data_IF_363375531255
#
_entry.id   IF_363375531255
#
_cell.length_a   1.000
_cell.length_b   1.000
_cell.length_c   1.000
_cell.angle_alpha   90.00
_cell.angle_beta   90.00
_cell.angle_gamma   90.00
#
_symmetry.space_group_name_H-M   'P 1'
#
loop_
_entity.id
_entity.type
_entity.pdbx_description
1 polymer ?
#
# COMPACT_ATOMS: atom_id res chain seq x y z
N UNK A 1 -3.16 -30.96 -0.80
CA UNK A 1 -4.43 -29.75 -1.08
C UNK A 1 -4.30 -29.09 -2.27
N UNK A 2 -4.99 -29.30 -3.25
CA UNK A 2 -4.79 -28.86 -4.80
C UNK A 2 -5.93 -27.86 -4.93
N UNK A 3 -5.29 -26.68 -4.90
CA UNK A 3 -5.78 -25.18 -4.81
C UNK A 3 -6.93 -24.97 -5.83
N UNK A 4 -7.90 -25.19 -6.02
CA UNK A 4 -8.88 -24.97 -6.71
C UNK A 4 -8.14 -23.03 -7.74
N UNK A 5 -7.94 -22.43 -8.32
CA UNK A 5 -7.55 -21.99 -9.47
C UNK A 5 -9.60 -20.73 -9.63
N UNK A 6 -9.77 -19.80 -9.13
CA UNK A 6 -10.82 -19.20 -9.21
C UNK A 6 -10.54 -18.68 -10.69
N UNK A 7 -10.91 -19.59 -11.91
CA UNK A 7 -10.99 -19.21 -13.15
C UNK A 7 -11.87 -17.93 -13.63
N UNK A 8 -12.87 -17.49 -12.91
CA UNK A 8 -13.92 -17.02 -13.34
C UNK A 8 -13.98 -15.61 -12.25
N UNK A 9 -13.99 -14.69 -12.35
CA UNK A 9 -14.52 -13.20 -11.20
C UNK A 9 -15.45 -13.46 -11.07
N UNK A 10 -16.28 -13.24 -9.69
CA UNK A 10 -17.50 -13.66 -9.14
C UNK A 10 -18.27 -12.39 -9.79
N UNK A 11 -19.24 -13.05 -10.49
CA UNK A 11 -20.30 -11.62 -10.86
C UNK A 11 -20.82 -10.80 -9.60
N UNK A 12 -20.57 -9.20 -10.11
CA UNK A 12 -21.17 -8.45 -9.47
C UNK A 12 -22.18 -8.13 -9.95
N UNK A 13 -23.53 -7.87 -9.16
CA UNK A 13 -24.45 -7.63 -10.36
C UNK A 13 -24.74 -6.09 -9.20
N UNK A 14 -25.39 -4.61 -9.57
CA UNK A 14 -25.85 -3.91 -8.91
C UNK A 14 -27.36 -3.68 -9.33
N UNK A 15 -28.29 -4.18 -8.06
CA UNK A 15 -29.27 -3.62 -7.97
C UNK A 15 -30.04 -2.46 -7.93
N UNK A 16 -31.33 -2.46 -8.23
CA UNK A 16 -32.04 -1.11 -8.84
C UNK A 16 -33.36 -0.94 -7.75
N UNK A 17 -33.34 -0.32 -6.81
CA UNK A 17 -34.44 -0.21 -6.03
C UNK A 17 -35.81 0.08 -6.54
N UNK A 18 -36.10 0.41 -7.94
CA UNK A 18 -37.18 0.80 -8.71
C UNK A 18 -36.84 0.13 -10.02
N UNK A 19 -37.66 -0.84 -10.16
CA UNK A 19 -37.31 -1.42 -11.68
C UNK A 19 -37.37 -0.38 -12.78
N UNK A 20 -36.21 -0.54 -13.71
CA UNK A 20 -36.44 0.42 -15.11
C UNK A 20 -35.41 0.19 -15.62
N UNK A 21 -36.01 -0.58 -16.89
CA UNK A 21 -35.32 -0.61 -17.86
C UNK A 21 -34.68 0.69 -18.32
N UNK A 22 -34.85 1.46 -18.80
CA UNK A 22 -34.29 3.40 -19.01
C UNK A 22 -33.28 3.70 -17.64
N UNK A 23 -33.69 3.45 -16.78
CA UNK A 23 -32.72 3.69 -16.18
C UNK A 23 -31.32 2.59 -15.92
N UNK A 24 -31.64 1.59 -16.29
CA UNK A 24 -30.44 0.56 -16.03
C UNK A 24 -29.64 0.67 -17.30
N UNK A 25 -30.19 1.18 -18.47
CA UNK A 25 -29.58 1.56 -19.82
C UNK A 25 -28.68 2.32 -19.40
N UNK A 26 -29.38 3.51 -18.79
CA UNK A 26 -28.69 4.89 -18.55
C UNK A 26 -27.19 4.29 -17.40
N UNK A 27 -27.61 3.59 -16.44
CA UNK A 27 -26.36 3.24 -15.61
C UNK A 27 -25.21 2.53 -16.58
N UNK A 28 -25.65 1.69 -16.93
CA UNK A 28 -24.97 0.73 -17.92
C UNK A 28 -24.21 1.83 -19.03
N UNK A 29 -24.52 2.70 -19.64
CA UNK A 29 -24.10 3.98 -20.93
C UNK A 29 -23.14 4.50 -19.67
N UNK A 30 -23.43 4.84 -19.00
CA UNK A 30 -22.59 6.45 -17.84
C UNK A 30 -21.22 5.08 -17.66
N UNK A 31 -21.16 4.23 -17.16
CA UNK A 31 -20.14 3.05 -16.39
C UNK A 31 -19.41 2.88 -17.92
N UNK A 32 -19.58 2.63 -19.24
CA UNK A 32 -19.55 2.43 -20.01
C UNK A 32 -18.68 3.62 -20.53
N UNK A 33 -19.10 4.88 -20.52
CA UNK A 33 -18.84 6.01 -20.70
C UNK A 33 -17.38 6.16 -19.74
N UNK A 34 -17.51 6.47 -18.69
CA UNK A 34 -16.02 6.06 -17.60
C UNK A 34 -15.25 5.53 -18.21
N UNK A 35 -15.55 3.84 -18.24
CA UNK A 35 -14.53 2.80 -18.52
C UNK A 35 -14.59 2.37 -20.06
N UNK A 36 -14.08 3.11 -20.89
CA UNK A 36 -14.18 2.38 -22.31
C UNK A 36 -13.44 1.03 -22.38
N UNK A 37 -13.86 0.29 -23.27
CA UNK A 37 -13.22 -0.41 -23.69
C UNK A 37 -12.08 -0.72 -24.71
N UNK A 38 -10.94 -0.34 -24.40
CA UNK A 38 -9.92 0.02 -25.34
C UNK A 38 -9.08 -1.24 -26.21
N UNK A 39 -9.43 -2.03 -25.85
CA UNK A 39 -9.16 -3.23 -26.81
C UNK A 39 -10.40 -4.61 -27.38
N UNK A 40 -10.43 -4.79 -28.82
CA UNK A 40 -11.28 -5.51 -29.43
C UNK A 40 -11.39 -6.84 -28.83
N UNK A 41 -12.70 -7.43 -28.21
CA UNK A 41 -13.05 -8.51 -27.59
C UNK A 41 -13.02 -8.62 -25.82
N UNK A 42 -13.12 -7.42 -25.11
CA UNK A 42 -13.16 -7.51 -23.98
C UNK A 42 -15.14 -7.19 -23.88
N UNK A 43 -15.14 -7.81 -22.72
CA UNK A 43 -16.46 -7.34 -22.08
C UNK A 43 -16.52 -6.14 -21.23
N UNK A 44 -17.99 -5.60 -22.34
CA UNK A 44 -18.42 -3.85 -21.00
C UNK A 44 -18.02 -3.75 -19.68
N UNK A 45 -17.68 -2.69 -19.35
CA UNK A 45 -17.49 -2.83 -17.75
C UNK A 45 -18.96 -2.65 -17.31
N UNK A 46 -20.22 -2.56 -17.81
CA UNK A 46 -21.34 -2.77 -17.00
C UNK A 46 -22.40 -3.50 -18.40
N UNK A 47 -23.16 -4.29 -18.24
CA UNK A 47 -24.22 -4.87 -19.19
C UNK A 47 -25.58 -4.75 -18.47
N UNK A 48 -26.77 -3.95 -19.15
CA UNK A 48 -27.82 -4.00 -18.40
C UNK A 48 -28.25 -5.28 -18.51
N UNK A 49 -28.55 -6.18 -17.35
CA UNK A 49 -29.11 -7.91 -17.36
C UNK A 49 -30.70 -7.42 -17.42
N UNK A 50 -31.60 -6.72 -16.84
CA UNK A 50 -32.98 -6.94 -16.95
C UNK A 50 -33.70 -5.38 -16.15
N UNK A 51 -34.58 -5.09 -16.26
CA UNK A 51 -35.44 -3.97 -15.25
C UNK A 51 -34.33 -3.28 -13.80
N UNK A 52 -34.08 -4.26 -13.31
CA UNK A 52 -33.71 -4.29 -11.96
C UNK A 52 -32.60 -4.54 -11.56
N UNK A 53 -31.26 -5.14 -12.45
CA UNK A 53 -30.22 -5.48 -12.46
C UNK A 53 -29.73 -5.05 -13.30
N UNK A 54 -28.15 -4.51 -13.07
CA UNK A 54 -27.17 -4.22 -13.67
C UNK A 54 -25.70 -4.97 -13.52
N UNK A 55 -25.34 -5.80 -14.51
CA UNK A 55 -24.57 -6.93 -14.17
C UNK A 55 -22.94 -6.15 -14.89
N UNK A 56 -22.11 -6.27 -13.83
CA UNK A 56 -20.91 -5.21 -13.53
C UNK A 56 -19.35 -6.47 -13.75
N UNK A 57 -18.58 -6.10 -14.72
CA UNK A 57 -17.47 -6.65 -14.85
C UNK A 57 -16.10 -5.45 -14.56
N UNK A 58 -15.20 -6.11 -14.12
CA UNK A 58 -14.54 -5.09 -12.48
C UNK A 58 -13.11 -5.03 -14.40
N UNK A 59 -12.91 -3.52 -14.61
CA UNK A 59 -12.24 -3.52 -15.57
C UNK A 59 -10.66 -4.21 -15.49
N UNK A 60 -10.04 -4.57 -16.41
CA UNK A 60 -8.38 -4.84 -16.44
C UNK A 60 -7.81 -3.78 -15.45
N UNK A 61 -7.51 -2.53 -15.94
CA UNK A 61 -6.76 -1.70 -14.95
C UNK A 61 -7.29 -1.38 -13.11
N UNK A 62 -8.31 -2.02 -13.00
CA UNK A 62 -8.76 -2.19 -11.68
C UNK A 62 -9.11 -3.33 -11.21
N UNK A 63 -8.75 -4.42 -11.70
CA UNK A 63 -8.71 -5.58 -12.00
C UNK A 63 -7.96 -6.06 -10.29
N UNK A 64 -7.23 -5.47 -9.97
CA UNK A 64 -6.44 -5.68 -8.70
C UNK A 64 -7.19 -4.96 -7.55
N UNK A 65 -8.04 -4.03 -7.39
CA UNK A 65 -8.28 -2.74 -6.75
C UNK A 65 -10.16 -2.98 -7.16
N UNK A 66 -10.64 -3.97 -7.03
CA UNK A 66 -12.36 -4.40 -7.42
C UNK A 66 -13.35 -2.77 -6.81
N UNK A 67 -12.49 -2.77 -5.17
CA UNK A 67 -13.70 -2.25 -4.55
C UNK A 67 -13.52 -0.80 -5.24
N UNK A 68 -11.99 -0.25 -5.07
CA UNK A 68 -11.99 0.79 -5.85
C UNK A 68 -13.10 1.55 -7.04
N UNK A 69 -13.18 0.34 -7.97
CA UNK A 69 -14.26 0.12 -9.00
C UNK A 69 -15.64 0.55 -8.56
N UNK A 70 -16.00 -0.42 -7.25
CA UNK A 70 -17.36 -0.19 -6.86
C UNK A 70 -17.42 1.09 -6.27
N UNK A 71 -16.79 1.34 -5.70
CA UNK A 71 -16.60 2.92 -4.84
C UNK A 71 -16.88 4.11 -6.08
N UNK A 72 -16.42 4.01 -7.21
CA UNK A 72 -16.59 4.62 -8.59
C UNK A 72 -17.76 4.83 -8.92
N UNK A 73 -18.44 3.65 -9.24
CA UNK A 73 -19.73 3.16 -9.54
C UNK A 73 -20.51 3.79 -8.64
N UNK A 74 -20.45 3.60 -7.47
CA UNK A 74 -21.24 4.01 -6.43
C UNK A 74 -21.87 5.70 -6.38
N UNK A 75 -20.73 6.33 -6.81
CA UNK A 75 -20.54 8.05 -6.39
C UNK A 75 -20.48 8.75 -8.19
N UNK A 76 -20.78 7.37 -9.24
CA UNK A 76 -21.21 7.87 -10.63
C UNK A 76 -22.73 8.55 -10.81
N UNK A 77 -22.36 10.01 -11.22
CA UNK A 77 -23.44 10.45 -11.81
C UNK A 77 -23.88 9.62 -13.07
N UNK A 78 -25.93 9.77 -13.14
CA UNK A 78 -26.23 8.83 -14.41
C UNK A 78 -26.24 10.11 -15.53
N UNK A 79 -26.46 11.32 -15.28
CA UNK A 79 -26.29 12.46 -16.42
C UNK A 79 -24.93 12.40 -15.94
N UNK A 80 -24.68 12.68 -17.38
CA UNK A 80 -23.21 12.48 -17.99
C UNK A 80 -23.07 14.32 -18.76
N UNK A 81 -23.80 15.28 -18.66
CA UNK A 81 -24.14 16.35 -19.12
C UNK A 81 -23.05 17.44 -17.88
N UNK A 82 -22.87 18.55 -18.53
CA UNK A 82 -21.80 19.89 -17.70
C UNK A 82 -21.03 19.01 -17.03
N UNK A 83 -19.86 18.08 -16.94
CA UNK A 83 -18.88 17.41 -16.49
C UNK A 83 -18.45 18.48 -15.48
N UNK A 84 -17.86 19.83 -16.08
CA UNK A 84 -16.74 20.72 -15.81
C UNK A 84 -17.26 21.63 -14.23
N UNK A 85 -18.84 21.73 -14.91
CA UNK A 85 -19.64 22.77 -13.73
C UNK A 85 -19.97 21.79 -12.55
N UNK A 86 -20.23 20.35 -12.65
CA UNK A 86 -20.36 19.54 -11.59
C UNK A 86 -19.10 19.53 -11.07
N UNK A 87 -18.09 18.86 -11.45
CA UNK A 87 -17.19 19.23 -10.76
C UNK A 87 -16.67 20.84 -9.59
N UNK A 88 -16.51 21.67 -10.38
CA UNK A 88 -17.29 22.51 -9.65
C UNK A 88 -17.51 22.97 -8.71
N UNK A 89 -18.99 22.42 -8.72
CA UNK A 89 -19.87 22.40 -7.57
C UNK A 89 -19.75 21.47 -6.33
N UNK A 90 -18.77 20.79 -6.53
CA UNK A 90 -18.42 19.65 -5.43
C UNK A 90 -16.92 19.74 -4.85
N UNK A 91 -16.45 20.74 -5.92
CA UNK A 91 -15.45 21.64 -5.36
C UNK A 91 -16.03 22.91 -4.04
N UNK A 92 -16.46 23.34 -4.28
CA UNK A 92 -17.34 24.22 -3.48
C UNK A 92 -18.11 23.67 -2.62
N UNK A 93 -19.29 22.41 -2.94
CA UNK A 93 -19.17 21.65 -1.32
C UNK A 93 -18.50 21.10 -0.21
N UNK A 94 -17.10 20.95 -0.82
CA UNK A 94 -15.53 20.60 -0.11
C UNK A 94 -15.61 21.30 0.87
N UNK A 95 -15.67 22.87 0.44
CA UNK A 95 -15.42 24.04 1.46
C UNK A 95 -16.70 24.07 2.49
N UNK A 96 -17.72 23.42 2.16
CA UNK A 96 -19.05 23.90 2.77
C UNK A 96 -19.05 22.74 3.41
N UNK A 97 -18.82 21.55 3.33
CA UNK A 97 -18.95 20.17 4.47
C UNK A 97 -18.29 19.32 4.22
N UNK A 98 -17.06 19.45 5.41
CA UNK A 98 -15.96 19.16 5.56
C UNK A 98 -16.25 17.03 6.12
N UNK A 99 -17.56 17.31 6.67
CA UNK A 99 -18.30 15.90 6.76
C UNK A 99 -17.91 15.39 5.78
N UNK A 100 -18.70 16.01 4.32
CA UNK A 100 -18.73 14.98 3.77
C UNK A 100 -17.34 14.58 2.56
N UNK A 101 -15.85 14.90 2.70
CA UNK A 101 -15.09 15.37 1.77
C UNK A 101 -14.68 13.92 1.14
N UNK A 102 -14.67 12.97 2.41
CA UNK A 102 -14.33 11.25 1.58
C UNK A 102 -15.68 11.03 -0.18
N UNK A 103 -16.60 10.84 0.82
CA UNK A 103 -18.05 11.05 -0.47
C UNK A 103 -17.72 12.02 -1.90
N UNK A 104 -17.39 13.35 -1.37
CA UNK A 104 -17.03 14.07 -2.20
C UNK A 104 -15.74 14.28 -3.45
N UNK A 105 -14.84 13.46 -2.19
CA UNK A 105 -13.24 12.70 -3.38
C UNK A 105 -14.19 11.69 -4.44
N UNK A 106 -14.70 10.74 -3.70
CA UNK A 106 -15.16 9.83 -5.02
C UNK A 106 -15.94 10.05 -5.93
N UNK A 107 -16.62 11.04 -5.70
CA UNK A 107 -17.70 11.86 -6.95
C UNK A 107 -16.83 12.77 -7.82
N UNK A 108 -15.79 13.10 -7.17
CA UNK A 108 -14.56 13.33 -8.13
C UNK A 108 -13.95 13.00 -8.89
N UNK A 109 -13.95 12.07 -8.77
CA UNK A 109 -12.96 10.51 -9.16
C UNK A 109 -13.91 9.67 -10.22
N UNK A 110 -15.13 9.62 -9.78
CA UNK A 110 -16.06 9.34 -10.85
C UNK A 110 -16.24 9.89 -12.04
N UNK A 111 -16.31 11.26 -11.98
CA UNK A 111 -16.20 12.23 -13.23
C UNK A 111 -15.16 12.54 -13.87
N UNK A 112 -14.07 11.67 -13.67
CA UNK A 112 -12.58 10.92 -14.35
C UNK A 112 -11.92 12.84 -15.14
N UNK A 113 -11.26 12.21 -15.53
CA UNK A 113 -10.16 13.73 -16.05
C UNK A 113 -11.14 15.05 -16.82
N UNK A 114 -11.98 15.78 -16.63
CA UNK A 114 -12.87 16.52 -16.53
C UNK A 114 -12.36 17.33 -15.26
N UNK A 115 -12.64 16.48 -14.05
CA UNK A 115 -12.29 17.00 -12.87
C UNK A 115 -11.06 17.71 -12.36
N UNK A 116 -9.94 16.86 -13.27
CA UNK A 116 -8.32 17.61 -12.58
C UNK A 116 -8.02 18.88 -12.41
N UNK A 117 -8.40 19.92 -13.57
CA UNK A 117 -8.02 21.27 -13.51
C UNK A 117 -8.71 21.69 -12.22
N UNK A 118 -9.85 21.34 -11.36
CA UNK A 118 -10.33 21.88 -10.66
C UNK A 118 -9.74 21.43 -9.59
N UNK A 119 -9.66 19.86 -9.14
CA UNK A 119 -9.07 19.24 -8.03
C UNK A 119 -7.38 20.14 -7.93
N UNK A 120 -6.84 20.14 -9.49
CA UNK A 120 -5.53 20.87 -8.55
C UNK A 120 -5.40 22.17 -8.21
N UNK A 121 -6.11 22.66 -8.20
CA UNK A 121 -6.58 24.38 -7.66
C UNK A 121 -6.31 23.86 -6.01
N UNK A 122 -6.84 22.57 -5.26
CA UNK A 122 -6.95 22.70 -3.89
C UNK A 122 -5.62 22.04 -3.65
N UNK A 123 -4.69 21.74 -4.24
CA UNK A 123 -3.59 21.19 -3.80
C UNK A 123 -2.84 21.57 -2.92
N UNK A 124 -2.64 23.07 -3.10
CA UNK A 124 -1.84 24.55 -2.03
C UNK A 124 -3.02 24.77 -0.82
N UNK A 125 -4.10 24.88 -1.16
CA UNK A 125 -4.98 25.32 0.28
C UNK A 125 -4.64 25.12 1.39
N UNK A 126 -4.46 26.17 1.97
CA UNK A 126 -4.02 26.28 3.78
C UNK A 126 -5.42 25.14 4.51
N UNK A 127 -6.44 24.83 3.94
CA UNK A 127 -7.14 23.55 4.80
C UNK A 127 -7.07 22.32 4.57
N UNK A 128 -5.90 21.70 5.27
CA UNK A 128 -5.27 20.83 5.48
C UNK A 128 -6.64 19.30 5.07
N UNK A 129 -7.25 19.15 5.39
CA UNK A 129 -8.41 17.60 5.43
C UNK A 129 -8.89 18.15 4.01
N UNK A 130 -9.31 19.48 3.43
CA UNK A 130 -9.51 19.92 1.79
C UNK A 130 -8.19 19.05 0.72
N UNK A 131 -7.46 19.67 1.01
CA UNK A 131 -6.07 19.51 0.69
C UNK A 131 -5.68 18.39 0.33
N UNK A 132 -5.93 17.05 1.58
CA UNK A 132 -5.63 16.03 1.47
C UNK A 132 -6.59 15.26 0.63
N UNK A 133 -7.53 15.15 0.68
CA UNK A 133 -8.97 15.13 0.14
C UNK A 133 -8.97 15.10 -1.84
N UNK A 134 -8.65 16.52 -1.57
CA UNK A 134 -8.03 16.54 -3.30
C UNK A 134 -6.98 16.45 -3.69
N UNK A 135 -5.83 16.03 -2.82
CA UNK A 135 -4.41 15.44 -3.26
C UNK A 135 -5.00 13.54 -3.43
N UNK A 136 -6.04 13.17 -2.75
CA UNK A 136 -6.21 11.53 -2.73
C UNK A 136 -7.40 11.76 -4.10
N UNK A 137 -7.50 12.46 -4.66
CA UNK A 137 -8.96 12.55 -5.71
C UNK A 137 -7.99 12.63 -7.55
N UNK A 138 -6.52 13.61 -6.74
CA UNK A 138 -5.79 13.52 -7.69
C UNK A 138 -4.74 12.36 -8.25
N UNK A 139 -4.24 12.15 -7.31
CA UNK A 139 -4.11 10.08 -6.53
C UNK A 139 -4.72 9.14 -7.37
N UNK A 140 -5.68 9.13 -7.16
CA UNK A 140 -6.52 7.87 -8.05
C UNK A 140 -6.86 8.66 -9.46
N UNK A 141 -7.36 10.09 -9.75
CA UNK A 141 -7.39 10.02 -11.39
C UNK A 141 -6.16 10.36 -11.91
N UNK A 142 -4.64 9.51 -11.43
CA UNK A 142 -3.90 9.38 -11.98
C UNK A 142 -2.64 10.94 -12.43
N UNK A 143 -3.36 11.67 -11.68
CA UNK A 143 -2.49 13.35 -11.71
C UNK A 143 -1.34 13.24 -11.12
N UNK A 144 -0.22 12.95 -11.97
CA UNK A 144 1.29 13.34 -11.27
C UNK A 144 1.31 14.67 -10.93
N UNK A 145 1.03 15.34 -10.57
CA UNK A 145 1.46 17.18 -10.25
C UNK A 145 0.54 16.88 -7.99
N UNK A 146 0.23 15.97 -8.41
CA UNK A 146 0.12 15.55 -7.16
C UNK A 146 0.76 15.10 -5.58
N UNK A 147 1.63 14.55 -6.87
CA UNK A 147 3.42 14.22 -6.28
C UNK A 147 3.81 14.98 -5.43
N UNK A 148 4.52 16.08 -5.91
CA UNK A 148 5.59 17.07 -5.14
C UNK A 148 4.78 17.81 -3.67
N UNK A 149 3.51 18.21 -3.84
CA UNK A 149 2.55 18.80 -2.24
C UNK A 149 2.57 17.84 -1.98
N UNK A 150 2.34 16.23 -1.94
CA UNK A 150 2.39 15.27 -1.44
C UNK A 150 3.26 14.58 -0.77
N UNK A 151 4.67 15.05 -1.11
CA UNK A 151 6.16 14.67 -0.60
C UNK A 151 6.39 15.75 0.67
N UNK A 152 5.71 17.25 0.47
CA UNK A 152 5.93 18.46 1.09
C UNK A 152 5.07 17.68 2.15
N UNK A 153 3.70 17.24 2.61
CA UNK A 153 3.06 16.92 3.67
C UNK A 153 4.22 15.47 4.33
N UNK A 154 4.40 14.61 3.48
CA UNK A 154 5.21 13.43 4.03
C UNK A 154 6.13 13.79 4.17
N UNK A 155 7.36 15.21 4.74
CA UNK A 155 8.20 15.68 5.31
C UNK A 155 7.57 16.50 6.36
N UNK A 156 6.59 17.08 6.41
CA UNK A 156 6.20 18.21 7.45
C UNK A 156 5.24 18.38 8.58
N UNK A 157 4.35 17.03 7.71
CA UNK A 157 2.94 17.35 8.23
C UNK A 157 2.50 16.31 9.42
N UNK A 158 1.79 16.58 10.09
CA UNK A 158 1.11 15.53 11.14
C UNK A 158 1.00 14.06 10.91
N UNK A 159 1.60 13.45 11.96
CA UNK A 159 1.80 11.89 11.73
C UNK A 159 0.56 11.43 11.20
N UNK A 160 -0.67 11.35 10.96
CA UNK A 160 -2.15 11.02 10.53
C UNK A 160 -1.69 11.77 8.94
N UNK A 161 -1.68 12.88 8.66
CA UNK A 161 -1.40 13.42 7.13
C UNK A 161 -0.19 12.71 6.76
N UNK A 162 0.99 12.71 7.34
CA UNK A 162 2.00 12.06 6.74
C UNK A 162 2.31 10.75 6.14
N UNK A 163 1.17 9.49 6.95
CA UNK A 163 0.91 8.35 6.97
C UNK A 163 0.45 8.41 5.69
N UNK A 164 -0.48 9.11 5.47
CA UNK A 164 -1.88 8.91 4.33
C UNK A 164 -0.91 9.53 3.08
N UNK A 165 -0.04 10.96 2.74
CA UNK A 165 0.75 11.37 2.27
C UNK A 165 1.89 10.31 1.41
N UNK A 166 2.31 9.54 2.46
CA UNK A 166 3.67 8.27 1.66
C UNK A 166 2.55 7.09 1.35
N UNK A 167 1.28 6.97 1.54
CA UNK A 167 0.57 6.02 1.22
C UNK A 167 0.12 6.08 -0.54
N UNK A 168 -0.16 7.52 -0.45
CA UNK A 168 -0.81 8.50 -2.09
C UNK A 168 0.73 8.33 -2.74
N UNK A 169 1.74 8.58 -2.34
CA UNK A 169 3.14 8.52 -2.79
C UNK A 169 3.34 6.81 -3.09
N UNK A 170 3.07 5.99 -2.97
CA UNK A 170 2.87 4.83 -3.11
C UNK A 170 2.25 4.61 -4.36
N UNK A 171 1.29 5.05 -4.46
CA UNK A 171 0.12 4.82 -5.61
C UNK A 171 0.36 5.50 -6.60
N UNK A 172 0.90 6.66 -6.76
CA UNK A 172 0.82 7.73 -7.99
C UNK A 172 2.05 7.26 -8.43
N UNK A 173 2.20 7.67 -10.30
CA UNK A 173 3.04 7.17 -11.35
C UNK A 173 4.02 8.54 -11.43
N UNK A 174 4.46 9.36 -10.70
CA UNK A 174 5.43 10.56 -10.76
C UNK A 174 6.92 10.67 -10.64
N UNK A 175 7.07 9.11 -11.62
CA UNK A 175 8.77 9.42 -11.63
C UNK A 175 9.31 9.52 -10.93
N UNK A 176 11.20 9.71 -10.70
CA UNK A 176 12.40 9.60 -10.34
C UNK A 176 12.13 10.11 -9.31
N UNK A 177 11.48 11.65 -9.09
CA UNK A 177 11.26 11.90 -7.72
C UNK A 177 10.85 12.27 -6.62
N UNK A 178 9.58 11.58 -6.97
CA UNK A 178 8.96 10.90 -5.24
C UNK A 178 10.12 9.90 -4.96
N UNK A 179 10.51 8.54 -5.79
CA UNK A 179 11.44 8.05 -5.10
C UNK A 179 12.27 8.33 -4.45
N UNK A 180 13.10 9.96 -5.09
CA UNK A 180 14.23 10.17 -4.04
C UNK A 180 13.70 10.94 -2.81
N UNK A 181 12.35 11.36 -2.89
CA UNK A 181 11.37 11.36 -1.71
C UNK A 181 11.54 10.79 -0.95
N UNK A 182 10.66 9.79 -1.02
CA UNK A 182 10.85 8.27 -0.18
C UNK A 182 12.14 7.59 0.01
N UNK A 183 12.95 7.78 -0.42
CA UNK A 183 14.16 7.14 0.01
C UNK A 183 14.76 7.81 1.33
N UNK A 184 14.32 9.56 1.22
CA UNK A 184 14.88 10.71 2.05
C UNK A 184 14.25 10.21 3.51
N UNK A 185 12.57 9.82 3.35
CA UNK A 185 12.02 9.52 4.97
C UNK A 185 12.39 8.13 5.19
N UNK A 186 13.31 7.16 4.67
CA UNK A 186 13.81 5.86 5.38
C UNK A 186 14.71 6.38 6.44
N UNK A 187 15.58 7.37 6.07
CA UNK A 187 16.18 7.79 7.24
C UNK A 187 15.54 8.91 8.52
N UNK A 188 14.24 8.92 8.35
CA UNK A 188 13.64 9.14 9.24
C UNK A 188 13.38 8.81 10.79
N UNK A 189 13.77 9.25 11.80
CA UNK A 189 14.12 8.86 13.30
C UNK A 189 12.69 8.19 13.85
N UNK A 190 11.89 8.48 12.81
CA UNK A 190 10.06 7.78 13.50
C UNK A 190 9.97 6.49 12.85
N UNK A 191 9.81 5.41 13.66
CA UNK A 191 9.11 3.97 13.13
C UNK A 191 8.04 3.66 11.86
N UNK A 192 7.38 4.29 11.86
CA UNK A 192 5.70 4.80 11.43
C UNK A 192 6.28 5.28 9.66
N UNK A 193 7.11 6.43 10.20
CA UNK A 193 7.25 6.92 8.82
C UNK A 193 8.28 6.03 7.70
N UNK A 194 9.55 5.82 8.42
CA UNK A 194 10.30 4.51 7.71
C UNK A 194 9.67 3.23 7.14
N UNK A 195 8.59 2.80 8.02
CA UNK A 195 8.34 1.48 7.29
C UNK A 195 7.26 1.93 6.14
N UNK A 196 6.40 2.96 6.54
CA UNK A 196 5.45 2.93 5.34
C UNK A 196 6.17 3.86 4.21
N UNK A 197 7.19 4.85 4.07
CA UNK A 197 7.88 4.95 3.22
C UNK A 197 8.65 3.90 2.42
N UNK A 198 9.31 2.96 3.02
CA UNK A 198 9.62 1.65 2.53
C UNK A 198 8.87 0.73 1.92
N UNK A 199 7.57 0.95 2.71
CA UNK A 199 6.05 -0.27 1.73
C UNK A 199 5.76 0.52 0.71
N UNK A 200 5.79 2.21 0.49
CA UNK A 200 5.61 2.73 -0.60
C UNK A 200 6.54 2.71 -2.04
N UNK A 201 8.06 2.41 -1.53
CA UNK A 201 8.68 2.31 -2.56
C UNK A 201 8.83 0.54 -2.71
N UNK A 202 8.30 0.05 -1.99
CA UNK A 202 8.42 -1.49 -2.55
C UNK A 202 7.44 -1.53 -3.20
N UNK A 203 6.17 -1.03 -3.25
CA UNK A 203 4.84 -1.08 -4.32
C UNK A 203 5.25 -0.46 -5.73
N UNK A 204 6.07 0.56 -5.38
CA UNK A 204 6.26 1.43 -6.68
C UNK A 204 7.54 0.31 -7.45
N UNK A 205 8.56 -0.66 -6.78
CA UNK A 205 9.18 -0.88 -7.22
C UNK A 205 8.87 -2.34 -8.17
N UNK A 206 7.38 -2.98 -7.36
CA UNK A 206 6.66 -3.59 -7.88
C UNK A 206 6.04 -3.55 -9.36
N UNK A 207 5.76 -3.18 -9.72
CA UNK A 207 4.66 -1.83 -10.36
C UNK A 207 5.71 -1.28 -11.55
N UNK A 208 7.01 -1.14 -11.23
CA UNK A 208 8.27 -0.31 -12.07
C UNK A 208 8.64 -2.12 -12.84
N UNK A 209 8.77 -3.19 -11.77
CA UNK A 209 8.92 -4.53 -12.55
C UNK A 209 7.76 -5.24 -13.26
N UNK A 210 6.72 -5.34 -12.96
CA UNK A 210 5.61 -5.48 -13.73
C UNK A 210 5.28 -4.89 -15.18
N UNK A 211 5.96 -3.81 -14.96
CA UNK A 211 5.78 -2.81 -16.56
C UNK A 211 7.28 -3.24 -17.36
N UNK A 212 8.30 -3.28 -17.21
CA UNK A 212 9.03 -3.94 -17.80
C UNK A 212 9.47 -4.95 -18.09
N UNK A 213 8.59 -5.92 -17.22
CA UNK A 213 8.69 -7.27 -17.56
C UNK A 213 7.25 -7.69 -18.85
N UNK A 214 6.37 -6.36 -18.63
CA UNK A 214 5.55 -6.65 -19.69
C UNK A 214 6.32 -6.54 -21.20
N UNK A 215 6.96 -5.35 -20.97
CA UNK A 215 7.65 -4.57 -22.32
C UNK A 215 8.57 -5.87 -22.76
N UNK A 216 9.18 -6.19 -21.98
CA UNK A 216 9.96 -7.91 -22.46
C UNK A 216 9.28 -8.81 -22.98
N UNK A 217 8.12 -9.11 -22.58
CA UNK A 217 7.35 -10.00 -23.24
C UNK A 217 6.72 -9.29 -24.16
N UNK A 218 6.29 -8.61 -24.31
CA UNK A 218 5.43 -7.78 -25.57
C UNK A 218 7.06 -7.93 -27.17
N UNK A 219 7.92 -7.84 -26.39
CA UNK A 219 9.15 -7.80 -27.40
C UNK A 219 9.92 -8.98 -27.88
N UNK A 220 9.30 -10.20 -27.01
CA UNK A 220 9.31 -11.52 -27.59
C UNK A 220 8.83 -11.89 -29.02
N UNK A 221 9.62 -12.43 -29.53
CA UNK A 221 9.39 -13.02 -31.00
C UNK A 221 8.38 -14.50 -30.79
N UNK A 222 7.04 -14.44 -31.69
CA UNK A 222 6.17 -15.26 -31.17
C UNK A 222 6.59 -16.73 -31.48
N UNK A 223 7.54 -17.41 -32.03
CA UNK A 223 8.26 -18.61 -32.12
C UNK A 223 9.07 -18.55 -30.38
N UNK A 224 9.03 -18.14 -29.52
CA UNK A 224 9.77 -18.64 -28.39
C UNK A 224 9.22 -19.16 -27.30
N UNK A 225 8.04 -19.88 -27.90
CA UNK A 225 7.28 -20.85 -26.49
C UNK A 225 6.67 -19.91 -26.20
N UNK A 226 5.98 -20.75 -25.14
CA UNK A 226 4.51 -20.49 -24.32
C UNK A 226 4.89 -19.04 -23.73
N UNK A 227 4.41 -17.76 -24.06
CA UNK A 227 4.29 -16.65 -23.83
C UNK A 227 3.87 -16.43 -22.06
N UNK A 228 3.99 -15.73 -21.20
CA UNK A 228 4.09 -15.50 -20.09
C UNK A 228 2.50 -15.21 -19.74
N UNK A 229 1.48 -15.21 -19.15
CA UNK A 229 0.08 -14.15 -18.71
C UNK A 229 0.46 -13.01 -17.42
N UNK A 230 -0.09 -12.40 -18.20
CA UNK A 230 0.17 -10.77 -17.23
C UNK A 230 -0.28 -11.12 -15.77
N UNK A 231 -0.80 -12.28 -15.64
CA UNK A 231 -1.02 -13.10 -13.88
C UNK A 231 -0.06 -13.47 -13.78
N UNK A 232 1.23 -14.17 -14.30
CA UNK A 232 2.44 -15.07 -13.91
C UNK A 232 3.17 -14.02 -13.99
N UNK A 233 3.02 -12.84 -14.75
CA UNK A 233 4.11 -11.49 -14.72
C UNK A 233 4.13 -10.73 -13.56
N UNK A 234 2.44 -10.64 -13.22
CA UNK A 234 2.19 -9.85 -11.67
C UNK A 234 2.70 -10.79 -10.47
N UNK A 235 2.91 -12.24 -10.71
CA UNK A 235 3.53 -13.08 -9.40
C UNK A 235 5.19 -12.71 -9.63
N UNK A 236 5.67 -12.85 -10.67
CA UNK A 236 7.33 -12.74 -10.69
C UNK A 236 7.40 -11.20 -10.30
N UNK A 237 6.54 -10.00 -10.17
CA UNK A 237 7.29 -9.03 -9.98
C UNK A 237 7.15 -8.38 -8.65
N UNK A 238 6.33 -9.38 -7.74
CA UNK A 238 6.05 -9.43 -6.70
C UNK A 238 7.09 -9.90 -5.85
N UNK A 239 7.91 -11.14 -6.75
CA UNK A 239 8.61 -11.77 -5.75
C UNK A 239 10.24 -11.59 -5.81
N UNK A 240 10.58 -10.82 -6.87
CA UNK A 240 12.00 -10.70 -7.66
C UNK A 240 11.94 -8.59 -7.86
N UNK A 241 12.85 -8.09 -7.10
CA UNK A 241 13.33 -6.94 -7.37
C UNK A 241 14.43 -6.84 -7.56
N UNK A 242 15.25 -6.67 -8.44
CA UNK A 242 16.65 -6.50 -9.09
C UNK A 242 17.66 -5.28 -7.73
N UNK A 243 18.90 -5.81 -7.80
CA UNK A 243 19.12 -4.59 -6.65
C UNK A 243 20.05 -3.52 -7.17
N UNK A 244 20.02 -2.88 -8.31
CA UNK A 244 19.83 -1.99 -9.13
C UNK A 244 18.32 -0.81 -9.41
N UNK A 245 17.13 -1.49 -8.63
CA UNK A 245 15.77 -0.91 -8.76
C UNK A 245 16.35 0.39 -8.77
N UNK A 246 15.85 1.60 -9.59
CA UNK A 246 15.14 3.05 -9.15
C UNK A 246 14.68 3.53 -7.89
N UNK A 247 14.06 2.52 -7.21
CA UNK A 247 13.76 2.85 -5.67
C UNK A 247 14.68 2.56 -4.80
N UNK A 248 15.85 1.98 -5.29
CA UNK A 248 16.80 1.48 -4.25
C UNK A 248 16.43 0.52 -3.32
N UNK A 249 15.52 -0.40 -3.57
CA UNK A 249 15.19 -1.48 -2.67
C UNK A 249 15.68 -2.65 -3.56
N UNK A 250 16.11 -3.50 -2.87
CA UNK A 250 16.53 -5.02 -3.33
C UNK A 250 15.23 -6.42 -2.16
N UNK A 251 14.65 -7.07 -3.70
CA UNK A 251 14.34 -8.09 -3.16
C UNK A 251 14.44 -9.13 -3.55
N UNK A 252 14.86 -10.34 -2.51
CA UNK A 252 15.27 -11.88 -2.63
C UNK A 252 14.04 -12.49 -2.48
N UNK A 253 13.58 -12.93 -2.99
CA UNK A 253 12.92 -14.46 -2.50
C UNK A 253 13.17 -15.83 -1.76
N UNK A 254 13.37 -15.96 -0.91
CA UNK A 254 13.10 -17.61 -0.54
C UNK A 254 12.20 -18.61 -0.54
N UNK A 255 12.66 -19.40 -2.03
CA UNK A 255 11.36 -20.74 -2.19
C UNK A 255 10.63 -21.05 -0.97
N UNK A 256 9.32 -20.86 -0.77
CA UNK A 256 8.14 -21.20 -0.36
C UNK A 256 8.24 -21.26 1.27
N UNK A 257 8.87 -19.95 1.48
CA UNK A 257 9.10 -19.53 2.67
C UNK A 257 8.75 -17.58 3.36
N UNK A 258 9.67 -17.24 2.57
CA UNK A 258 9.29 -15.34 2.81
C UNK A 258 9.83 -14.96 1.41
N UNK A 259 10.02 -13.31 1.60
CA UNK A 259 10.70 -12.02 0.75
C UNK A 259 11.55 -11.59 1.96
N UNK A 260 12.97 -11.13 1.47
CA UNK A 260 14.19 -10.31 2.07
C UNK A 260 13.86 -9.09 1.36
N UNK A 261 13.92 -8.14 1.78
CA UNK A 261 13.94 -7.15 1.22
C UNK A 261 15.03 -6.13 1.86
N UNK A 262 16.00 -5.34 1.08
CA UNK A 262 17.26 -4.59 1.41
C UNK A 262 17.13 -3.60 0.89
N UNK A 263 16.86 -2.74 2.02
CA UNK A 263 16.76 -0.89 1.85
C UNK A 263 18.06 -0.25 2.46
N UNK A 264 19.24 -0.10 1.71
CA UNK A 264 20.27 0.36 2.72
C UNK A 264 20.07 2.08 2.70
N UNK A 265 19.28 2.39 3.25
CA UNK A 265 18.93 3.68 3.71
C UNK A 265 18.73 3.80 5.40
N UNK A 266 18.92 4.99 6.02
CA UNK A 266 18.05 4.80 7.35
C UNK A 266 19.11 4.34 8.42
N UNK A 267 18.64 4.52 9.33
CA UNK A 267 19.65 3.80 10.65
C UNK A 267 19.81 2.13 10.52
N UNK A 268 19.91 1.11 11.25
CA UNK A 268 20.44 0.03 10.98
C UNK A 268 18.80 -0.80 11.61
N UNK A 269 17.76 -1.30 10.99
CA UNK A 269 16.53 -1.76 11.76
C UNK A 269 16.15 -3.05 10.93
N UNK A 270 15.64 -4.03 11.93
CA UNK A 270 15.05 -5.53 10.80
C UNK A 270 13.61 -5.37 11.53
N UNK A 271 12.77 -5.00 10.22
CA UNK A 271 11.40 -5.28 10.21
C UNK A 271 10.95 -6.48 9.66
N UNK A 272 10.12 -7.31 10.57
CA UNK A 272 9.49 -8.55 9.94
C UNK A 272 7.39 -8.59 10.26
N UNK A 273 6.88 -9.05 8.77
CA UNK A 273 5.62 -8.99 8.97
C UNK A 273 4.83 -9.89 9.67
N UNK A 274 3.67 -10.04 10.54
CA UNK A 274 3.28 -11.41 11.01
C UNK A 274 1.79 -11.70 10.17
N UNK A 275 1.58 -11.09 9.44
CA UNK A 275 0.25 -11.35 8.63
C UNK A 275 0.08 -11.09 7.50
N UNK A 276 -0.16 -11.77 6.18
CA UNK A 276 -0.07 -11.43 4.97
C UNK A 276 1.12 -12.65 4.25
N UNK A 277 2.36 -11.66 3.35
CA UNK A 277 3.33 -12.67 3.05
C UNK A 277 4.19 -12.29 4.16
N UNK A 278 4.98 -13.42 4.64
CA UNK A 278 6.10 -13.53 5.62
C UNK A 278 7.00 -12.64 4.81
N UNK A 279 7.50 -11.75 5.46
CA UNK A 279 8.77 -10.34 4.44
C UNK A 279 9.85 -10.63 6.43
N UNK A 280 10.91 -10.20 5.51
CA UNK A 280 12.23 -9.41 6.44
C UNK A 280 12.78 -8.57 6.00
N UNK A 281 12.48 -7.26 6.35
CA UNK A 281 13.06 -6.06 5.99
C UNK A 281 14.40 -5.71 6.60
N UNK A 282 15.91 -5.31 5.78
CA UNK A 282 17.24 -5.03 6.26
C UNK A 282 16.84 -3.51 5.79
N UNK A 283 16.81 -2.93 6.68
CA UNK A 283 17.43 -1.36 6.76
C UNK A 283 18.89 -0.82 7.03
N UNK A 284 19.30 0.03 6.19
CA UNK A 284 20.60 0.61 6.53
C UNK A 284 21.70 0.38 5.83
N UNK A 285 22.90 0.71 5.62
CA UNK A 285 23.65 0.60 4.98
C UNK A 285 24.34 -0.22 5.52
N UNK A 286 25.04 -0.07 6.97
CA UNK A 286 25.68 -1.19 7.42
C UNK A 286 25.72 -2.34 8.10
N UNK A 287 24.64 -2.92 7.55
CA UNK A 287 24.11 -4.73 8.49
C UNK A 287 25.01 -5.69 8.45
N UNK A 288 26.18 -5.38 9.59
CA UNK A 288 27.25 -6.44 9.63
C UNK A 288 26.85 -6.40 11.45
N UNK A 289 27.11 -8.00 12.01
CA UNK A 289 26.95 -8.33 13.23
C UNK A 289 28.41 -7.71 13.76
N UNK A 290 28.12 -7.31 14.69
CA UNK A 290 29.08 -6.68 15.51
C UNK A 290 29.78 -7.26 16.39
N UNK A 291 31.42 -7.31 16.29
CA UNK A 291 32.16 -8.33 16.47
C UNK A 291 33.30 -7.62 17.51
N UNK A 292 33.55 -8.91 18.85
CA UNK A 292 33.57 -10.10 19.03
C UNK A 292 31.98 -10.02 19.43
N UNK A 293 31.22 -11.32 19.60
CA UNK A 293 29.90 -12.01 19.84
C UNK A 293 29.73 -13.37 20.24
N UNK A 294 28.84 -13.03 21.33
CA UNK A 294 28.11 -14.59 21.81
C UNK A 294 26.79 -14.56 21.41
N UNK A 295 26.23 -15.32 20.85
CA UNK A 295 24.45 -14.95 20.79
C UNK A 295 24.08 -16.42 20.69
N UNK A 296 23.05 -16.63 21.55
CA UNK A 296 22.61 -18.41 21.93
C UNK A 296 21.22 -17.88 21.81
N UNK A 297 20.28 -19.03 21.13
CA UNK A 297 18.82 -18.81 21.44
C UNK A 297 18.16 -20.42 20.86
N UNK A 298 17.40 -20.76 21.90
CA UNK A 298 16.63 -22.22 22.19
C UNK A 298 17.07 -23.08 22.75
N UNK A 299 18.04 -22.56 24.15
CA UNK A 299 18.63 -23.27 24.56
C UNK A 299 20.09 -24.00 24.05
N UNK A 300 20.85 -22.66 23.62
CA UNK A 300 22.10 -23.32 22.81
C UNK A 300 21.94 -24.10 21.75
N UNK A 301 20.92 -24.35 21.01
CA UNK A 301 20.57 -24.71 20.26
C UNK A 301 21.00 -23.97 18.53
N UNK A 302 21.13 -22.90 19.03
CA UNK A 302 21.54 -22.07 18.29
C UNK A 302 22.88 -20.88 18.73
N UNK A 303 24.32 -21.17 18.44
CA UNK A 303 25.16 -20.54 18.61
C UNK A 303 25.67 -19.99 17.61
N UNK A 304 25.61 -18.57 17.99
CA UNK A 304 26.88 -17.62 16.76
C UNK A 304 28.01 -17.21 18.06
N UNK A 305 29.01 -17.03 17.14
CA UNK A 305 30.36 -16.82 18.04
C UNK A 305 31.33 -16.37 17.13
N UNK A 306 31.95 -15.04 17.58
CA UNK A 306 32.90 -14.52 17.05
C UNK A 306 33.81 -14.14 18.05
N UNK A 307 35.38 -14.80 18.41
CA UNK A 307 36.19 -14.08 19.35
C UNK A 307 36.94 -12.92 19.34
N UNK A 308 36.87 -12.05 18.16
CA UNK A 308 37.55 -11.05 17.90
C UNK A 308 37.09 -10.70 16.58
N UNK A 309 37.13 -9.29 16.26
CA UNK A 309 36.55 -8.22 15.49
C UNK A 309 37.03 -8.73 13.73
N UNK A 310 37.97 -9.29 13.65
CA UNK A 310 38.47 -10.01 12.39
C UNK A 310 38.52 -11.02 11.99
N UNK A 311 38.35 -12.01 12.62
CA UNK A 311 37.30 -13.36 12.93
C UNK A 311 36.21 -13.14 12.07
N UNK A 312 35.55 -14.35 11.13
CA UNK A 312 34.51 -14.93 10.64
C UNK A 312 33.34 -15.19 11.72
N UNK A 313 32.02 -15.25 11.88
CA UNK A 313 31.43 -15.85 12.70
C UNK A 313 31.05 -17.25 12.38
N UNK A 314 31.41 -17.83 13.59
CA UNK A 314 30.96 -19.61 13.12
C UNK A 314 29.64 -19.73 14.02
N UNK A 315 29.06 -20.57 13.51
CA UNK A 315 27.41 -20.57 13.31
C UNK A 315 27.54 -22.22 13.95
N UNK A 316 26.83 -22.71 15.57
CA UNK A 316 26.37 -23.55 15.43
C UNK A 316 25.07 -24.14 15.43
N UNK A 317 24.16 -25.07 14.46
CA UNK A 317 23.13 -25.35 15.21
C UNK A 317 22.65 -26.50 15.29
N UNK A 318 21.72 -27.15 16.48
CA UNK A 318 21.06 -28.41 16.20
C UNK A 318 20.06 -28.42 16.26
N UNK A 319 19.29 -29.10 15.17
CA UNK A 319 18.03 -29.35 14.09
C UNK A 319 17.16 -30.40 15.28
N UNK A 320 16.32 -30.02 16.03
CA UNK A 320 15.10 -30.95 16.99
C UNK A 320 14.44 -31.94 15.87
N UNK A 321 14.76 -31.61 14.74
CA UNK A 321 13.58 -32.64 14.09
C UNK A 321 14.56 -33.89 13.47
N UNK A 322 16.01 -34.03 13.39
CA UNK A 322 16.75 -35.02 13.01
C UNK A 322 17.74 -34.76 14.29
N UNK A 323 17.73 -34.46 15.26
CA UNK A 323 19.33 -34.12 15.81
C UNK A 323 20.40 -33.79 15.41
N UNK A 324 20.99 -33.80 14.03
CA UNK A 324 22.13 -33.18 13.21
C UNK A 324 22.61 -31.90 14.12
N UNK A 325 24.04 -32.04 14.47
CA UNK A 325 24.65 -30.45 14.98
C UNK A 325 25.50 -30.39 13.21
N UNK A 326 25.06 -29.09 12.76
CA UNK A 326 26.06 -28.15 11.91
C UNK A 326 27.17 -27.43 12.46
N UNK A 327 27.86 -27.01 12.63
CA UNK A 327 28.89 -26.13 12.31
C UNK A 327 29.96 -25.24 11.49
N UNK A 328 29.17 -24.27 10.99
CA UNK A 328 29.88 -23.40 9.83
C UNK A 328 30.18 -22.27 9.82
N UNK A 329 31.52 -21.85 9.32
CA UNK A 329 31.87 -20.28 9.27
C UNK A 329 30.49 -19.53 8.40
N UNK A 330 30.11 -18.80 8.44
CA UNK A 330 29.33 -17.36 7.72
C UNK A 330 29.42 -16.35 7.81
N UNK A 331 28.71 -15.68 6.98
CA UNK A 331 29.42 -14.09 7.02
C UNK A 331 28.74 -13.09 7.83
N UNK A 332 29.58 -12.34 8.05
CA UNK A 332 29.09 -11.27 9.01
C UNK A 332 27.97 -10.19 8.84
N UNK A 333 27.70 -10.38 7.65
CA UNK A 333 26.74 -9.32 6.61
C UNK A 333 24.99 -10.26 6.81
N UNK A 334 24.31 -9.04 7.50
CA UNK A 334 23.28 -9.51 7.80
C UNK A 334 22.56 -10.39 6.86
N UNK A 335 22.06 -9.51 5.75
CA UNK A 335 21.48 -10.09 4.28
C UNK A 335 22.05 -11.41 3.99
N UNK A 336 23.00 -11.62 4.22
CA UNK A 336 23.94 -12.95 3.44
C UNK A 336 23.65 -14.29 4.77
N UNK A 337 23.38 -14.00 6.28
CA UNK A 337 23.36 -14.54 7.15
C UNK A 337 22.11 -15.43 7.09
N UNK A 338 20.59 -14.20 7.13
CA UNK A 338 19.28 -14.22 6.78
C UNK A 338 19.21 -15.67 5.36
N UNK A 339 19.91 -15.01 4.38
CA UNK A 339 19.71 -16.00 2.61
C UNK A 339 20.07 -17.75 3.42
N UNK A 340 21.59 -17.65 4.32
CA UNK A 340 22.44 -19.11 4.93
C UNK A 340 21.18 -19.85 5.50
N UNK A 341 20.95 -18.62 6.66
CA UNK A 341 19.78 -19.63 7.75
C UNK A 341 18.51 -19.58 6.70
N UNK A 342 18.04 -19.41 5.81
CA UNK A 342 16.83 -19.78 5.34
C UNK A 342 16.94 -20.75 4.16
N UNK A 343 17.91 -21.06 3.47
CA UNK A 343 18.03 -21.58 2.58
C UNK A 343 18.14 -23.18 2.60
N UNK A 344 17.10 -24.08 2.13
CA UNK A 344 17.31 -25.37 1.85
C UNK A 344 18.35 -26.03 1.83
N UNK A 345 19.38 -27.18 2.40
CA UNK A 345 20.41 -27.79 2.49
C UNK A 345 20.45 -28.57 0.75
N UNK A 346 21.24 -28.02 0.30
CA UNK A 346 21.48 -28.69 -1.59
C UNK A 346 22.73 -29.55 -0.77
N UNK A 347 22.96 -30.75 -1.69
CA UNK A 347 23.88 -31.93 -1.22
C UNK A 347 24.80 -31.45 -2.24
N UNK A 348 24.93 -30.70 -3.25
CA UNK A 348 25.98 -29.76 -4.35
C UNK A 348 26.27 -28.22 -4.10
N UNK A 349 25.76 -28.18 -2.79
CA UNK A 349 26.36 -26.42 -2.75
C UNK A 349 27.31 -26.55 -1.57
N UNK A 350 28.65 -26.09 -1.59
CA UNK A 350 29.50 -26.13 -0.97
C UNK A 350 29.35 -24.85 0.47
N UNK A 351 28.17 -24.56 0.77
CA UNK A 351 27.71 -23.91 1.82
C UNK A 351 26.10 -24.25 2.34
N UNK A 352 26.03 -25.22 2.51
CA UNK A 352 24.25 -26.10 2.54
C UNK A 352 23.49 -25.17 3.53
N UNK A 353 22.51 -24.28 3.19
CA UNK A 353 21.92 -23.38 4.46
C UNK A 353 21.27 -24.20 4.99
N UNK A 354 20.65 -23.64 6.46
CA UNK A 354 19.96 -24.38 7.39
C UNK A 354 18.74 -24.76 7.49
N UNK A 355 17.93 -24.37 6.08
CA UNK A 355 16.60 -24.80 6.03
C UNK A 355 15.49 -24.16 6.88
N UNK A 356 15.92 -23.28 7.74
CA UNK A 356 15.63 -22.87 8.66
C UNK A 356 13.94 -22.04 7.94
N UNK A 357 12.94 -22.24 8.71
CA UNK A 357 11.37 -21.67 8.27
C UNK A 357 11.60 -20.17 8.71
N UNK A 358 10.59 -19.39 8.77
CA UNK A 358 10.44 -17.79 8.72
C UNK A 358 10.29 -17.75 10.32
N UNK A 359 9.92 -18.32 11.26
CA UNK A 359 9.79 -18.15 12.37
C UNK A 359 11.16 -18.53 12.92
N UNK A 360 11.59 -18.70 12.51
CA UNK A 360 13.43 -20.11 13.33
C UNK A 360 14.21 -18.68 12.63
N UNK A 361 13.81 -18.05 11.59
CA UNK A 361 14.73 -17.24 11.16
C UNK A 361 14.25 -16.00 12.20
N UNK A 362 13.10 -15.63 11.78
CA UNK A 362 13.04 -14.38 12.89
C UNK A 362 13.15 -14.62 14.48
N UNK A 363 12.89 -15.53 14.78
CA UNK A 363 13.61 -15.62 16.42
C UNK A 363 15.24 -15.94 16.10
N UNK A 364 16.26 -16.25 15.35
CA UNK A 364 17.84 -16.19 15.48
C UNK A 364 17.68 -14.75 15.50
N UNK A 365 17.37 -13.90 14.56
CA UNK A 365 17.58 -12.51 14.28
C UNK A 365 17.13 -12.14 15.71
N UNK A 366 16.28 -12.13 16.37
CA UNK A 366 15.54 -11.14 17.46
C UNK A 366 16.77 -11.83 18.65
N UNK A 367 17.30 -13.29 18.83
CA UNK A 367 18.15 -13.32 19.64
C UNK A 367 19.75 -12.71 19.31
N UNK A 368 19.86 -12.43 18.33
CA UNK A 368 21.28 -11.72 17.95
C UNK A 368 20.92 -10.09 18.10
N UNK A 369 19.51 -9.91 18.12
CA UNK A 369 19.41 -8.47 18.54
C UNK A 369 19.63 -8.13 19.75
N UNK A 370 18.88 -9.30 20.96
CA UNK A 370 18.83 -8.76 22.45
C UNK A 370 19.96 -9.32 22.90
N UNK A 371 20.66 -10.20 22.36
CA UNK A 371 22.37 -10.13 22.76
C UNK A 371 23.62 -8.75 22.32
N UNK A 372 22.72 -8.11 21.71
CA UNK A 372 23.82 -6.78 21.04
C UNK A 372 24.96 -7.34 19.99
N UNK A 373 24.47 -8.47 19.51
CA UNK A 373 24.74 -9.07 18.29
C UNK A 373 24.87 -8.34 16.87
N UNK A 374 24.01 -7.37 16.75
CA UNK A 374 23.57 -6.74 15.69
C UNK A 374 23.26 -4.84 16.18
N UNK A 375 24.08 -4.16 15.52
CA UNK A 375 23.89 -2.88 15.42
C UNK A 375 22.02 -2.46 15.15
N UNK A 376 21.70 -3.45 14.57
CA UNK A 376 20.35 -2.97 14.11
C UNK A 376 19.36 -3.11 15.03
N UNK A 377 18.18 -1.95 15.28
CA UNK A 377 17.04 -2.12 15.83
C UNK A 377 16.09 -3.25 15.20
N UNK A 378 15.24 -3.72 16.19
CA UNK A 378 14.20 -4.99 15.69
C UNK A 378 13.10 -4.11 16.02
N UNK A 379 11.91 -4.44 15.28
CA UNK A 379 10.76 -3.90 14.99
C UNK A 379 9.81 -5.00 14.04
N UNK A 380 8.79 -5.21 14.92
CA UNK A 380 7.86 -6.17 14.26
C UNK A 380 6.51 -5.45 13.58
N UNK A 381 5.47 -6.33 13.03
CA UNK A 381 4.15 -5.37 12.29
C UNK A 381 3.40 -4.87 13.44
N UNK A 382 3.54 -5.38 14.55
CA UNK A 382 2.47 -5.01 15.72
C UNK A 382 3.38 -3.70 16.40
N UNK A 383 4.68 -3.75 16.50
CA UNK A 383 5.00 -2.37 16.96
C UNK A 383 5.07 -1.29 16.06
N UNK A 384 4.70 -1.72 14.77
CA UNK A 384 4.23 -0.49 13.94
C UNK A 384 2.94 0.01 14.17
N UNK A 385 2.51 -0.96 14.72
CA UNK A 385 0.67 -0.08 14.79
C UNK A 385 0.25 0.25 15.93
N UNK A 386 0.82 -0.36 17.30
CA UNK A 386 0.95 0.28 18.47
C UNK A 386 2.16 1.95 18.13
N UNK A 387 3.07 1.84 17.60
CA UNK A 387 3.55 3.36 17.51
C UNK A 387 2.63 3.77 16.68
N UNK A 388 1.99 3.57 15.58
CA UNK A 388 0.84 4.64 14.40
C UNK A 388 -0.51 4.72 15.84
N UNK A 389 -1.09 4.11 16.45
CA UNK A 389 -2.21 4.04 17.41
C UNK A 389 -1.88 5.24 18.83
N UNK A 390 -0.71 5.04 19.05
CA UNK A 390 -0.13 6.22 19.62
C UNK A 390 0.30 7.67 19.03
N UNK A 391 0.48 7.55 17.37
CA UNK A 391 0.42 8.70 17.28
C UNK A 391 -0.51 9.69 16.98
N UNK A 392 -1.54 8.51 16.26
CA UNK A 392 -2.96 8.96 16.01
C UNK A 392 -3.99 9.79 17.41
N UNK A 393 -3.33 9.17 18.83
CA UNK A 393 -3.98 9.23 19.87
C UNK A 393 -3.66 10.86 20.75
N UNK A 394 -2.07 10.99 20.51
CA UNK A 394 -1.28 12.25 20.08
C UNK A 394 -2.02 13.12 19.75
N UNK A 395 -2.25 12.89 18.62
CA UNK A 395 -2.82 14.21 17.27
C UNK A 395 -4.39 14.25 17.38
N UNK A 396 -5.13 13.56 18.07
CA UNK A 396 -6.84 13.50 18.27
C UNK A 396 -6.82 14.63 19.76
N UNK A 397 -5.80 15.05 20.71
CA UNK A 397 -5.91 15.86 21.47
C UNK A 397 -5.65 17.26 20.86
N UNK A 398 -5.28 17.58 19.95
CA UNK A 398 -5.72 18.68 19.12
C UNK A 398 -6.45 19.00 18.30
N UNK A 399 -8.03 19.11 18.60
CA UNK A 399 -8.59 20.37 17.79
C UNK A 399 -10.05 20.09 18.09
N UNK A 400 -10.38 20.49 19.38
CA UNK A 400 -11.67 21.31 19.66
C UNK A 400 -11.63 22.73 18.95
N UNK A 401 -12.20 22.83 17.78
CA UNK A 401 -11.79 24.42 17.34
C UNK A 401 -12.94 24.59 17.66
N UNK A 402 -12.89 25.83 18.17
CA UNK A 402 -14.05 26.91 18.93
C UNK A 402 -14.93 27.17 18.13
N UNK A 403 -16.40 26.32 17.94
CA UNK A 403 -17.57 26.80 17.11
C UNK A 403 -17.32 28.21 17.28
N UNK A 404 -16.56 29.45 16.46
CA UNK A 404 -17.28 30.61 16.65
C UNK A 404 -18.82 30.39 15.76
N UNK A 405 -19.42 31.22 16.08
CA UNK A 405 -21.45 31.26 16.14
C UNK A 405 -21.02 31.94 14.87
N UNK A 406 -19.98 32.56 14.57
CA UNK A 406 -19.76 33.92 13.45
C UNK A 406 -19.90 33.67 11.79
N UNK A 407 -20.16 32.21 11.57
CA UNK A 407 -19.64 31.88 10.28
C UNK A 407 -20.87 31.62 9.27
N UNK A 408 -21.95 31.83 9.89
CA UNK A 408 -23.68 31.91 9.29
C UNK A 408 -24.26 32.50 8.46
N UNK A 409 -23.85 34.12 8.09
CA UNK A 409 -24.26 34.51 6.84
C UNK A 409 -23.15 34.88 6.10
N UNK A 410 -22.95 34.76 4.88
CA UNK A 410 -22.34 35.05 4.39
C UNK A 410 -23.48 35.49 2.72
N UNK A 411 -23.94 36.17 2.41
CA UNK A 411 -24.94 36.64 1.23
C UNK A 411 -24.36 35.86 0.05
N UNK A 412 -25.00 35.08 -0.60
CA UNK A 412 -24.99 34.39 -1.46
C UNK A 412 -24.77 35.66 -2.54
N UNK A 413 -23.90 35.72 -3.79
CA UNK A 413 -23.91 35.99 -4.61
C UNK A 413 -24.89 34.79 -6.10
N UNK A 414 -25.17 35.81 -6.96
CA UNK A 414 -25.69 35.06 -7.55
C UNK A 414 -25.22 35.10 -8.68
N UNK A 415 -24.81 33.93 -8.85
CA UNK A 415 -23.65 33.59 -10.21
C UNK A 415 -24.70 32.56 -10.61
N UNK A 416 -25.80 32.59 -11.54
CA UNK A 416 -26.17 31.17 -12.48
C UNK A 416 -25.22 29.68 -12.53
N UNK A 417 -24.74 29.24 -11.62
CA UNK A 417 -24.47 27.86 -11.48
C UNK A 417 -25.13 26.80 -11.67
N UNK A 418 -24.90 25.69 -11.51
CA UNK A 418 -25.26 24.57 -11.67
C UNK A 418 -24.77 24.12 -9.83
N UNK A 419 -26.46 24.24 -9.15
CA UNK A 419 -25.98 24.08 -7.68
C UNK A 419 -26.02 22.50 -7.83
N UNK A 420 -25.06 21.99 -7.50
CA UNK A 420 -24.97 20.67 -7.22
C UNK A 420 -25.26 20.00 -5.75
N UNK A 421 -26.95 19.26 -5.91
CA UNK A 421 -27.37 18.76 -5.04
C UNK A 421 -26.85 17.63 -4.05
N UNK A 422 -25.95 17.90 -2.92
CA UNK A 422 -25.23 17.00 -2.46
C UNK A 422 -26.32 16.34 -1.07
N UNK A 423 -27.18 16.60 -0.86
CA UNK A 423 -28.71 15.58 0.24
C UNK A 423 -28.66 14.65 0.46
N UNK A 424 -28.18 13.73 -1.04
CA UNK A 424 -28.65 12.48 -1.19
C UNK A 424 -27.13 12.21 -0.30
N UNK A 425 -25.90 12.24 -0.14
CA UNK A 425 -24.79 11.63 -0.08
C UNK A 425 -24.85 11.40 1.70
N UNK A 426 -25.58 13.13 2.29
CA UNK A 426 -26.22 12.88 3.41
C UNK A 426 -27.11 11.66 4.08
N UNK A 427 -28.18 11.76 2.80
CA UNK A 427 -28.99 10.70 3.29
C UNK A 427 -28.27 9.26 3.46
N UNK A 428 -27.51 9.13 2.25
CA UNK A 428 -26.77 7.76 1.94
C UNK A 428 -25.65 7.80 3.33
N UNK A 429 -25.10 9.10 3.85
CA UNK A 429 -24.53 8.38 5.19
C UNK A 429 -25.23 8.00 6.52
N UNK A 430 -26.76 8.85 6.60
CA UNK A 430 -27.20 8.72 7.94
C UNK A 430 -27.93 6.44 7.75
N UNK A 431 -27.40 6.47 5.95
CA UNK A 431 -28.48 4.63 5.90
C UNK A 431 -27.02 3.59 6.32
N UNK A 432 -25.66 3.98 6.17
CA UNK A 432 -24.93 3.05 6.44
C UNK A 432 -24.94 3.21 8.06
N UNK A 433 -24.41 1.79 8.82
CA UNK A 433 -24.54 1.36 10.20
C UNK A 433 -22.65 2.33 10.86
N UNK A 434 -23.08 3.24 11.71
CA UNK A 434 -22.19 3.78 12.16
C UNK A 434 -21.68 3.20 13.45
N UNK A 435 -20.49 3.16 13.17
CA UNK A 435 -19.34 2.52 14.19
C UNK A 435 -19.38 3.10 15.50
N UNK A 436 -20.36 2.78 16.72
CA UNK A 436 -20.19 3.85 17.85
C UNK A 436 -18.42 2.85 18.83
N UNK A 437 -17.82 3.78 19.00
CA UNK A 437 -16.85 2.94 20.01
C UNK A 437 -17.82 3.11 21.33
N UNK A 438 -17.65 1.58 21.84
CA UNK A 438 -18.36 1.03 23.24
C UNK A 438 -17.50 1.93 24.22
N UNK A 439 -17.98 2.79 25.07
CA UNK A 439 -17.30 3.66 26.28
C UNK A 439 -16.80 2.74 27.18
N UNK A 440 -15.62 2.29 27.96
CA UNK A 440 -15.26 1.31 28.72
C UNK A 440 -16.46 1.30 30.11
N UNK A 441 -17.00 0.60 30.43
CA UNK A 441 -17.86 0.11 31.71
C UNK A 441 -17.14 0.47 33.07
N UNK A 442 -17.60 1.52 33.36
CA UNK A 442 -17.22 1.64 34.80
C UNK A 442 -17.27 0.74 35.95
N UNK A 443 -16.36 0.13 36.76
CA UNK A 443 -16.38 -0.75 37.93
C UNK A 443 -17.72 -0.22 37.99
N UNK A 444 -18.44 -1.48 38.76
CA UNK A 444 -19.22 -1.48 39.31
C UNK A 444 -18.74 -1.39 41.14
N UNK A 445 -18.94 -0.32 41.79
CA UNK A 445 -18.37 0.07 43.19
C UNK A 445 -18.96 -1.06 44.35
#
# INVERSE_FOLDING_TARGET
MAGGRVIEPMPIQLGLDVPSHQRARLIAHAINSRFPERAAGREPAAKGFDDSLVQLHVPQSLAARPNEFLRIVEHLTIDQGFPRERARGFIEAMGKYPDLLEDLTWCLVALGDPAIPFVRELYEVPDMPRRLAALRAGTLLGDVRAGPPLLEIAQTGAAAERSEAIALLGEIDGGPSIDRGLRALLESPTLTTRIAAYEALAQRAERAEYSRLLAVEASRPASSGMARTPEELAIISRLVIPARSMQGIQRVTIPGKFVLDIAPFGEPLVYVTQQGTPRVVLFGADLELRRPLLASAWNDRLLVVADSAGEEPRLRYEDYRSGEVRIETVSPRLPDLVVFLAKDPQPEDPMPGLGMSYSEVVGALYALYESGATGAAFATETDRLMAELVEAARTGNVLERPETLAERDQPRRPDDGLVVDVSYLKAERARKPQIVPLAPREPKK
#
